data_IF_792632367189
#
_entry.id   IF_792632367189
#
_cell.length_a   1.000
_cell.length_b   1.000
_cell.length_c   1.000
_cell.angle_alpha   90.00
_cell.angle_beta   90.00
_cell.angle_gamma   90.00
#
_symmetry.space_group_name_H-M   'P 1'
#
loop_
_entity.id
_entity.type
_entity.pdbx_description
1 polymer ?
#
# COMPACT_ATOMS: atom_id res chain seq x y z
N UNK A 1 47.06 -16.49 13.77
CA UNK A 1 46.42 -15.34 13.73
C UNK A 1 45.93 -15.07 12.20
N UNK A 2 44.77 -14.80 12.08
CA UNK A 2 43.57 -14.76 11.07
C UNK A 2 42.85 -12.88 10.80
N UNK A 3 43.94 -12.77 9.80
CA UNK A 3 43.41 -11.31 9.57
C UNK A 3 42.43 -11.48 8.51
N UNK A 4 41.48 -11.52 9.50
CA UNK A 4 39.83 -11.35 8.92
C UNK A 4 39.86 -9.95 8.14
N UNK A 5 40.21 -8.94 6.88
CA UNK A 5 39.92 -7.72 7.06
C UNK A 5 38.33 -7.61 6.99
N UNK A 6 37.93 -6.49 7.91
CA UNK A 6 36.62 -6.06 7.90
C UNK A 6 36.70 -5.15 6.69
N UNK A 7 35.51 -5.92 6.04
CA UNK A 7 34.83 -4.93 4.64
C UNK A 7 34.39 -3.57 5.57
N UNK A 8 34.37 -2.80 5.10
CA UNK A 8 33.84 -1.28 5.48
C UNK A 8 32.22 -1.24 5.34
N UNK A 9 31.62 -2.38 4.92
CA UNK A 9 30.09 -2.18 4.78
C UNK A 9 29.73 -3.06 5.46
N UNK A 10 30.26 -3.62 6.60
CA UNK A 10 29.50 -4.57 7.77
C UNK A 10 29.30 -3.62 8.77
N UNK A 11 30.10 -2.33 8.90
CA UNK A 11 29.63 -1.19 9.66
C UNK A 11 28.31 -0.42 9.71
N UNK A 12 27.96 -0.70 8.27
CA UNK A 12 26.49 0.10 8.08
C UNK A 12 25.43 -0.39 8.63
N UNK A 13 25.32 -1.77 8.79
CA UNK A 13 23.98 -2.82 9.16
C UNK A 13 24.58 -3.47 10.31
N UNK A 14 24.88 -3.09 11.34
CA UNK A 14 25.44 -3.68 12.47
C UNK A 14 25.03 -2.24 13.72
N UNK A 15 24.49 -2.69 14.64
CA UNK A 15 24.23 -1.82 15.61
C UNK A 15 25.12 -2.50 16.84
N UNK A 16 25.62 -1.75 17.65
CA UNK A 16 26.72 -1.89 18.84
C UNK A 16 26.04 -1.80 19.76
N UNK A 17 25.62 -2.77 20.65
CA UNK A 17 24.27 -2.79 21.64
C UNK A 17 25.46 -3.48 23.25
N UNK A 18 25.31 -2.76 24.05
CA UNK A 18 26.76 -3.15 25.02
C UNK A 18 26.72 -2.54 26.12
N UNK A 19 25.92 -3.50 26.73
CA UNK A 19 25.06 -3.68 28.11
C UNK A 19 26.19 -3.28 29.17
N UNK A 20 27.27 -3.78 29.29
CA UNK A 20 28.31 -3.88 29.99
C UNK A 20 29.52 -2.60 29.63
N UNK A 21 29.39 -1.68 29.26
CA UNK A 21 30.09 -0.52 28.94
C UNK A 21 31.33 -0.66 30.15
N UNK A 22 30.43 -0.33 31.60
CA UNK A 22 30.97 -0.13 32.79
C UNK A 22 31.68 -1.28 33.45
N UNK A 23 31.87 -2.57 32.89
CA UNK A 23 32.82 -3.42 33.18
C UNK A 23 34.26 -3.32 32.14
N UNK A 24 35.30 -2.69 33.26
CA UNK A 24 36.53 -2.64 32.22
C UNK A 24 37.17 -3.74 31.67
N UNK A 25 37.48 -3.74 30.20
CA UNK A 25 38.34 -4.52 30.09
C UNK A 25 38.05 -6.10 29.44
N UNK A 26 36.50 -6.72 29.30
CA UNK A 26 36.61 -7.57 28.35
C UNK A 26 36.12 -7.91 27.13
N UNK A 27 37.23 -8.66 26.60
CA UNK A 27 37.20 -8.24 24.77
C UNK A 27 35.80 -9.15 24.49
N UNK A 28 34.43 -8.19 24.53
CA UNK A 28 33.29 -9.22 23.89
C UNK A 28 32.53 -7.89 22.54
N UNK A 29 33.56 -7.30 22.62
CA UNK A 29 32.67 -6.60 21.28
C UNK A 29 32.29 -6.82 20.23
N UNK A 30 32.43 -8.35 19.88
CA UNK A 30 32.06 -8.96 18.64
C UNK A 30 30.69 -9.59 19.09
N UNK A 31 30.30 -9.97 20.18
CA UNK A 31 29.04 -10.93 21.04
C UNK A 31 27.89 -9.43 21.07
N UNK A 32 27.96 -8.56 20.64
CA UNK A 32 27.14 -7.70 20.96
C UNK A 32 27.14 -6.72 19.86
N UNK A 33 27.32 -6.84 18.70
CA UNK A 33 27.14 -6.19 17.51
C UNK A 33 25.93 -7.27 16.55
N UNK A 34 25.22 -6.94 17.04
CA UNK A 34 23.39 -7.06 16.33
C UNK A 34 23.52 -6.79 14.75
N UNK A 35 23.00 -7.36 13.59
CA UNK A 35 23.09 -6.90 12.70
C UNK A 35 21.54 -6.00 12.71
N UNK A 36 21.59 -4.85 11.95
CA UNK A 36 20.22 -4.20 12.26
C UNK A 36 18.83 -4.65 10.92
N UNK A 37 19.26 -5.55 10.82
CA UNK A 37 19.01 -6.08 9.46
C UNK A 37 17.85 -7.19 10.43
N UNK A 38 16.52 -8.07 9.94
CA UNK A 38 15.82 -8.92 10.25
C UNK A 38 17.05 -9.99 10.16
N UNK A 39 16.92 -11.10 11.54
CA UNK A 39 17.68 -12.33 11.38
C UNK A 39 16.53 -13.34 10.49
N UNK A 40 16.54 -13.73 9.53
CA UNK A 40 15.57 -14.91 8.54
C UNK A 40 16.30 -15.83 8.84
N UNK A 41 15.28 -16.78 9.16
CA UNK A 41 15.50 -18.35 9.62
C UNK A 41 15.67 -19.08 8.59
N UNK A 42 14.98 -18.87 7.54
CA UNK A 42 14.90 -19.71 5.97
C UNK A 42 15.50 -18.62 5.26
N UNK A 43 16.28 -19.71 4.11
CA UNK A 43 17.12 -18.68 3.33
C UNK A 43 16.29 -18.10 2.27
N UNK A 44 14.96 -18.48 1.91
CA UNK A 44 13.73 -18.72 1.11
C UNK A 44 13.19 -17.19 1.29
N UNK A 45 13.26 -16.32 2.57
CA UNK A 45 12.76 -15.46 3.51
C UNK A 45 13.88 -14.05 2.89
N UNK A 46 15.25 -14.51 2.68
CA UNK A 46 16.35 -13.39 2.25
C UNK A 46 16.58 -12.95 0.91
N UNK A 47 16.02 -14.18 0.38
CA UNK A 47 15.50 -13.85 -1.15
C UNK A 47 14.24 -13.08 -1.38
N UNK A 48 13.36 -13.49 -0.75
CA UNK A 48 12.17 -12.95 -1.20
C UNK A 48 12.51 -11.36 -0.09
N UNK A 49 13.26 -10.35 -0.62
CA UNK A 49 12.82 -8.74 -0.55
C UNK A 49 11.66 -7.88 -0.10
N UNK A 50 10.46 -8.50 -1.13
CA UNK A 50 9.29 -8.19 -1.37
C UNK A 50 8.51 -8.91 -1.40
N UNK A 51 7.31 -8.45 -1.14
CA UNK A 51 5.90 -9.13 -1.01
C UNK A 51 5.27 -10.08 -2.29
N UNK A 52 5.56 -11.13 -2.12
CA UNK A 52 4.67 -12.08 -3.67
C UNK A 52 3.50 -11.36 -4.66
N UNK A 53 3.73 -11.25 -5.74
CA UNK A 53 2.23 -10.95 -6.99
C UNK A 53 1.16 -11.47 -6.03
N UNK A 54 0.78 -12.14 -5.72
CA UNK A 54 -0.58 -12.81 -5.40
C UNK A 54 -0.81 -12.31 -4.17
N UNK A 55 -0.01 -11.83 -3.04
CA UNK A 55 -0.28 -11.02 -1.84
C UNK A 55 -0.32 -9.54 -2.09
N UNK A 56 0.27 -8.98 -2.94
CA UNK A 56 0.30 -7.41 -3.75
C UNK A 56 -1.32 -7.42 -4.16
N UNK A 57 -1.46 -8.13 -5.08
CA UNK A 57 -2.61 -8.28 -5.56
C UNK A 57 -3.83 -8.54 -4.28
N UNK A 58 -4.04 -9.32 -3.50
CA UNK A 58 -4.99 -9.28 -2.71
C UNK A 58 -4.92 -8.55 -1.83
N UNK A 59 -3.74 -7.66 -1.40
CA UNK A 59 -3.90 -6.61 -0.67
C UNK A 59 -4.34 -5.27 -1.36
N UNK A 60 -3.81 -5.06 -2.20
CA UNK A 60 -4.71 -3.85 -3.12
C UNK A 60 -6.05 -4.16 -3.54
N UNK A 61 -6.47 -5.30 -4.03
CA UNK A 61 -7.86 -4.98 -4.19
C UNK A 61 -8.95 -5.21 -3.00
N UNK A 62 -8.28 -6.31 -2.00
CA UNK A 62 -8.89 -6.12 -0.86
C UNK A 62 -9.22 -5.03 0.13
N UNK A 63 -8.22 -4.08 0.55
CA UNK A 63 -8.16 -2.71 1.02
C UNK A 63 -9.35 -1.99 0.09
N UNK A 64 -8.97 -1.72 -0.98
CA UNK A 64 -9.40 -0.99 -2.26
C UNK A 64 -10.88 -1.33 -1.94
N UNK A 65 -11.14 -2.56 -2.65
CA UNK A 65 -12.55 -2.95 -2.34
C UNK A 65 -13.61 -2.56 -0.49
N UNK A 66 -12.72 -2.74 0.70
CA UNK A 66 -13.02 -2.50 1.81
C UNK A 66 -13.29 -0.90 1.81
N UNK A 67 -12.29 -0.03 1.71
CA UNK A 67 -12.47 1.16 1.78
C UNK A 67 -13.28 2.16 1.14
N UNK A 68 -13.90 1.30 -0.61
CA UNK A 68 -14.35 1.60 -1.60
C UNK A 68 -16.15 1.67 -1.11
N UNK A 69 -16.11 0.35 -0.12
CA UNK A 69 -17.23 -0.59 0.29
C UNK A 69 -17.89 0.57 1.65
N UNK A 70 -16.98 0.57 2.56
CA UNK A 70 -17.36 1.56 3.94
C UNK A 70 -17.22 3.58 3.27
N UNK A 71 -16.45 3.90 2.43
CA UNK A 71 -16.93 5.06 2.14
C UNK A 71 -18.58 5.26 1.10
N UNK A 72 -18.70 4.38 0.40
CA UNK A 72 -19.90 4.43 -0.42
C UNK A 72 -20.82 3.86 0.23
N UNK A 73 -20.58 2.97 1.32
CA UNK A 73 -21.27 2.44 2.25
C UNK A 73 -22.25 3.58 2.90
N UNK A 74 -21.07 4.37 3.63
CA UNK A 74 -21.60 5.75 4.57
C UNK A 74 -22.38 6.74 3.59
N UNK A 75 -21.96 7.28 2.18
CA UNK A 75 -22.51 8.02 1.49
C UNK A 75 -23.42 7.78 1.32
N UNK A 76 -24.11 6.65 1.07
CA UNK A 76 -25.20 5.90 0.64
C UNK A 76 -26.28 5.92 1.40
N UNK A 77 -25.79 5.72 2.96
CA UNK A 77 -26.45 5.96 4.25
C UNK A 77 -27.02 6.92 4.76
N UNK A 78 -26.06 8.07 4.50
CA UNK A 78 -26.57 9.48 4.31
C UNK A 78 -27.38 10.25 3.56
N UNK A 79 -27.34 9.84 2.47
CA UNK A 79 -28.11 10.21 0.78
C UNK A 79 -29.58 9.32 1.28
N UNK A 80 -29.59 8.04 1.84
CA UNK A 80 -30.75 7.82 2.42
C UNK A 80 -31.81 8.02 3.52
N UNK A 81 -30.73 8.71 4.52
CA UNK A 81 -31.13 9.49 5.63
C UNK A 81 -32.36 10.63 5.14
N UNK A 82 -31.00 11.46 4.11
CA UNK A 82 -31.85 13.09 3.48
C UNK A 82 -33.15 12.76 3.02
N UNK A 83 -32.97 12.13 1.77
CA UNK A 83 -34.28 11.37 1.05
C UNK A 83 -35.32 11.08 1.84
N UNK A 84 -35.32 10.80 3.03
CA UNK A 84 -36.62 9.94 3.68
C UNK A 84 -37.85 11.12 4.38
N UNK A 85 -38.51 10.71 3.57
CA UNK A 85 -39.89 11.76 3.81
C UNK A 85 -40.44 12.10 5.05
N UNK A 86 -40.95 13.03 5.68
CA UNK A 86 -41.36 13.36 7.14
C UNK A 86 -42.42 12.95 7.09
N UNK A 87 -42.67 12.07 7.80
CA UNK A 87 -44.06 11.01 7.94
C UNK A 87 -44.55 10.11 7.41
N UNK A 88 -42.78 9.48 6.77
CA UNK A 88 -42.56 7.98 6.36
C UNK A 88 -42.42 6.63 7.64
N UNK A 89 -43.06 5.76 7.54
CA UNK A 89 -42.88 4.34 8.48
C UNK A 89 -41.49 4.26 8.99
N UNK A 90 -41.30 4.03 10.37
CA UNK A 90 -39.62 3.77 10.34
C UNK A 90 -39.23 2.58 10.20
N UNK A 91 -40.24 1.16 9.45
CA UNK A 91 -39.58 0.24 8.41
C UNK A 91 -39.23 0.43 7.37
N UNK A 92 -40.00 1.64 6.21
CA UNK A 92 -40.02 1.98 5.39
C UNK A 92 -38.31 3.11 4.93
N UNK A 93 -38.29 3.70 5.90
CA UNK A 93 -37.07 4.41 6.02
C UNK A 93 -35.90 3.76 6.65
N UNK A 94 -35.47 2.71 6.98
CA UNK A 94 -34.70 1.90 7.59
C UNK A 94 -34.51 0.78 6.13
N UNK A 95 -34.98 0.64 5.59
CA UNK A 95 -35.61 -0.81 4.30
C UNK A 95 -34.53 0.97 3.37
N UNK A 96 -34.85 2.01 2.96
CA UNK A 96 -34.60 2.80 2.32
C UNK A 96 -33.02 3.18 2.36
N UNK A 97 -32.48 2.94 3.58
CA UNK A 97 -31.28 3.35 4.01
C UNK A 97 -30.47 2.34 4.06
N UNK A 98 -30.72 1.15 3.95
CA UNK A 98 -29.96 0.25 3.92
C UNK A 98 -29.71 0.07 2.72
N UNK A 99 -30.99 -0.36 1.56
CA UNK A 99 -30.56 0.09 0.09
C UNK A 99 -29.90 0.95 -0.46
N UNK A 100 -30.00 1.78 0.48
CA UNK A 100 -29.12 3.23 -0.36
C UNK A 100 -28.01 3.04 -0.29
N UNK A 101 -27.59 2.22 0.99
CA UNK A 101 -26.00 2.37 1.86
C UNK A 101 -25.05 1.07 0.85
N UNK A 102 -26.63 -0.11 1.10
CA UNK A 102 -25.39 -1.45 0.34
C UNK A 102 -25.57 -0.88 -1.24
N UNK A 103 -26.26 -0.38 -1.68
CA UNK A 103 -25.99 -0.13 -3.28
C UNK A 103 -24.58 0.93 -3.37
N UNK A 104 -24.54 1.88 -2.42
CA UNK A 104 -23.31 2.90 -3.03
C UNK A 104 -22.38 1.96 -2.28
N UNK A 105 -21.90 1.52 -1.40
CA UNK A 105 -21.19 0.68 -0.65
C UNK A 105 -20.56 -0.37 -1.44
N UNK A 106 -21.59 -1.28 -2.84
CA UNK A 106 -21.22 -2.25 -3.58
C UNK A 106 -20.87 -1.45 -4.98
N UNK A 107 -20.95 -0.19 -5.47
CA UNK A 107 -20.83 0.17 -6.22
C UNK A 107 -19.71 0.72 -6.06
N UNK A 108 -18.81 1.64 -5.14
CA UNK A 108 -17.83 2.32 -4.97
C UNK A 108 -17.02 0.82 -4.39
N UNK A 109 -17.32 0.02 -3.96
CA UNK A 109 -16.48 -0.69 -3.54
C UNK A 109 -16.09 -1.76 -4.33
N UNK A 110 -16.82 -1.93 -5.89
CA UNK A 110 -16.13 -2.85 -6.91
C UNK A 110 -15.39 -2.10 -7.25
N UNK A 111 -15.84 -0.78 -7.55
CA UNK A 111 -15.16 0.16 -8.80
C UNK A 111 -13.54 0.45 -7.71
N UNK A 112 -13.77 0.66 -6.79
CA UNK A 112 -12.00 0.97 -6.30
C UNK A 112 -11.54 -0.61 -5.92
N UNK A 113 -11.85 -1.69 -5.93
CA UNK A 113 -11.46 -3.24 -6.28
C UNK A 113 -10.66 -3.21 -7.55
N UNK A 114 -11.37 -3.22 -8.71
CA UNK A 114 -10.95 -3.10 -9.53
C UNK A 114 -9.65 -2.38 -9.80
N UNK A 115 -9.76 -1.08 -9.48
CA UNK A 115 -8.56 -0.43 -9.34
C UNK A 115 -7.36 -1.15 -8.99
N UNK A 116 -7.53 -1.22 -7.72
CA UNK A 116 -6.27 -1.92 -6.95
C UNK A 116 -6.16 -2.75 -7.46
N UNK A 117 -6.95 -3.76 -8.35
CA UNK A 117 -6.19 -5.22 -9.14
C UNK A 117 -5.62 -4.89 -10.42
N UNK A 118 -6.27 -3.60 -10.89
CA UNK A 118 -5.11 -3.37 -12.22
C UNK A 118 -3.79 -2.59 -11.81
N UNK A 119 -3.61 -1.85 -10.76
CA UNK A 119 -3.02 -1.00 -10.03
C UNK A 119 -1.85 -2.16 -9.60
N UNK A 120 -2.51 -3.22 -8.90
CA UNK A 120 -1.40 -4.52 -8.40
C UNK A 120 -0.86 -5.15 -9.84
N UNK A 121 -1.93 -5.24 -10.62
CA UNK A 121 -1.52 -6.16 -11.62
C UNK A 121 -0.18 -5.44 -12.87
N UNK A 122 -0.31 -3.98 -12.71
CA UNK A 122 0.37 -3.30 -13.60
C UNK A 122 1.66 -2.95 -12.71
N UNK A 123 1.65 -2.94 -11.26
CA UNK A 123 2.73 -2.45 -10.50
C UNK A 123 4.02 -3.60 -10.57
N UNK A 124 3.27 -4.84 -10.26
CA UNK A 124 3.52 -5.99 -9.96
C UNK A 124 4.11 -6.79 -11.40
N UNK A 125 4.23 -6.48 -12.73
CA UNK A 125 4.34 -6.77 -13.90
C UNK A 125 5.40 -5.79 -14.13
N UNK A 126 5.74 -4.55 -13.81
CA UNK A 126 6.58 -3.56 -14.13
C UNK A 126 7.66 -4.07 -13.19
N UNK A 127 7.51 -3.96 -12.04
CA UNK A 127 8.52 -5.26 -11.26
C UNK A 127 9.73 -6.18 -11.83
N UNK A 128 8.59 -7.25 -12.01
CA UNK A 128 9.29 -8.53 -12.87
C UNK A 128 9.94 -8.15 -14.28
N UNK A 129 9.89 -6.92 -14.98
CA UNK A 129 10.18 -6.52 -16.15
C UNK A 129 11.54 -5.87 -15.52
N UNK A 130 11.28 -4.31 -14.53
CA UNK A 130 12.31 -3.86 -14.24
C UNK A 130 13.31 -3.82 -12.82
N UNK A 131 13.39 -4.48 -12.13
CA UNK A 131 14.05 -5.52 -10.63
C UNK A 131 13.68 -3.83 -10.34
N UNK A 132 13.11 -2.55 -10.28
CA UNK A 132 13.22 -1.45 -9.30
C UNK A 132 12.06 -1.29 -9.32
N UNK A 133 11.65 -0.75 -7.79
CA UNK A 133 10.40 -0.72 -7.28
C UNK A 133 10.91 1.08 -6.84
N UNK A 134 10.56 2.21 -8.22
CA UNK A 134 11.18 3.34 -8.35
C UNK A 134 9.46 4.32 -8.04
N UNK A 135 9.46 5.45 -7.73
CA UNK A 135 8.87 6.33 -8.39
C UNK A 135 8.02 6.16 -9.39
N UNK A 136 8.85 6.34 -10.48
CA UNK A 136 8.10 6.16 -11.80
C UNK A 136 7.20 5.18 -11.96
N UNK A 137 7.55 3.73 -11.30
CA UNK A 137 6.70 2.74 -11.88
C UNK A 137 5.27 2.87 -11.43
N UNK A 138 5.42 3.90 -9.81
CA UNK A 138 4.22 3.68 -9.58
C UNK A 138 3.49 4.56 -10.04
N UNK A 139 3.73 5.70 -10.05
CA UNK A 139 3.27 6.98 -11.64
C UNK A 139 2.90 6.15 -12.84
N UNK A 140 3.28 5.57 -13.44
CA UNK A 140 3.25 4.90 -14.53
C UNK A 140 2.22 4.05 -14.82
N UNK A 141 1.94 3.30 -13.44
CA UNK A 141 0.93 2.02 -13.03
C UNK A 141 -0.18 3.08 -12.40
N UNK A 142 -0.48 3.88 -11.99
CA UNK A 142 -1.59 4.75 -11.11
C UNK A 142 -2.20 5.67 -12.81
N UNK A 143 -1.19 6.14 -13.54
CA UNK A 143 -2.22 6.38 -14.97
C UNK A 143 -2.40 5.66 -15.90
N UNK A 144 -1.77 4.37 -15.90
CA UNK A 144 -2.34 2.88 -16.93
C UNK A 144 -3.12 2.93 -16.05
N UNK A 145 -3.46 2.36 -14.84
CA UNK A 145 -5.07 1.68 -14.23
C UNK A 145 -5.98 3.14 -14.28
N UNK A 146 -5.93 4.43 -14.48
CA UNK A 146 -7.00 5.46 -14.46
C UNK A 146 -7.51 5.03 -16.07
N UNK A 147 -6.31 5.21 -17.20
CA UNK A 147 -6.46 4.87 -18.53
C UNK A 147 -7.19 3.63 -18.96
N UNK A 148 -6.31 2.59 -18.40
CA UNK A 148 -7.18 1.05 -18.15
C UNK A 148 -8.81 1.25 -18.05
N UNK A 149 -9.25 1.41 -16.85
CA UNK A 149 -10.41 1.11 -16.43
C UNK A 149 -11.36 2.26 -17.02
N UNK A 150 -11.26 3.07 -17.51
CA UNK A 150 -11.90 4.23 -18.29
C UNK A 150 -11.93 4.17 -19.90
N UNK A 151 -10.86 3.30 -20.46
CA UNK A 151 -11.09 2.91 -21.56
C UNK A 151 -12.32 2.28 -22.62
N UNK A 152 -12.63 1.74 -21.79
CA UNK A 152 -14.26 1.30 -22.08
C UNK A 152 -15.05 2.11 -22.77
N UNK A 153 -15.19 3.22 -22.12
CA UNK A 153 -16.18 4.41 -22.15
C UNK A 153 -15.42 5.86 -22.74
N UNK A 154 -14.75 5.49 -23.82
CA UNK A 154 -13.73 6.48 -25.02
C UNK A 154 -12.77 6.66 -24.28
N UNK A 155 -12.23 7.65 -25.32
CA UNK A 155 -10.43 7.94 -25.26
C UNK A 155 -10.76 9.31 -24.78
N UNK A 156 -11.42 10.41 -24.62
CA UNK A 156 -11.60 11.57 -23.80
C UNK A 156 -11.86 10.76 -22.38
N UNK A 157 -12.43 9.94 -21.83
CA UNK A 157 -12.53 9.32 -20.51
C UNK A 157 -11.28 8.56 -20.17
N UNK A 158 -10.98 7.92 -20.76
CA UNK A 158 -9.61 7.10 -20.17
C UNK A 158 -8.38 8.25 -20.26
N UNK A 159 -8.23 9.44 -21.26
CA UNK A 159 -6.88 10.15 -20.73
C UNK A 159 -7.27 11.03 -19.41
N UNK A 160 -9.04 11.89 -19.28
CA UNK A 160 -8.85 12.16 -18.15
C UNK A 160 -8.91 11.25 -17.01
N UNK A 161 -9.16 9.94 -16.63
CA UNK A 161 -9.27 9.15 -15.70
C UNK A 161 -7.41 8.45 -15.51
N UNK A 162 -6.98 8.39 -16.09
CA UNK A 162 -5.51 8.39 -16.60
C UNK A 162 -4.78 9.57 -15.52
N UNK A 163 -4.68 10.33 -16.05
CA UNK A 163 -4.24 11.89 -15.54
C UNK A 163 -4.75 12.08 -14.11
N UNK A 164 -5.90 11.75 -13.58
CA UNK A 164 -6.26 11.97 -12.27
C UNK A 164 -5.42 10.47 -11.65
N UNK A 165 -5.19 9.43 -12.02
CA UNK A 165 -4.55 8.58 -11.35
C UNK A 165 -3.28 8.39 -11.80
N UNK A 166 -2.71 9.26 -12.11
CA UNK A 166 -1.56 9.73 -12.13
C UNK A 166 -1.45 10.65 -11.12
N UNK A 167 -2.14 12.08 -10.67
CA UNK A 167 -1.95 12.91 -10.01
C UNK A 167 -2.11 12.08 -8.51
N UNK A 168 -3.07 11.13 -8.27
CA UNK A 168 -3.53 10.22 -6.84
C UNK A 168 -2.01 9.26 -6.39
N UNK A 169 -1.39 9.34 -7.84
CA UNK A 169 -0.18 8.67 -7.50
C UNK A 169 1.15 8.95 -7.13
N UNK A 170 1.10 10.12 -7.38
CA UNK A 170 2.20 11.05 -7.21
C UNK A 170 2.10 11.81 -5.60
N UNK A 171 0.77 12.40 -5.52
CA UNK A 171 0.25 12.53 -4.35
C UNK A 171 1.35 11.64 -3.20
N UNK A 172 0.35 10.22 -3.44
CA UNK A 172 0.49 9.39 -2.58
C UNK A 172 2.07 8.77 -2.67
N UNK A 173 2.69 9.23 -3.49
CA UNK A 173 4.43 9.09 -3.42
C UNK A 173 4.85 10.19 -2.44
N UNK A 174 4.80 11.37 -3.05
CA UNK A 174 4.94 12.28 -2.04
C UNK A 174 4.79 12.66 -0.59
N UNK A 175 3.82 11.64 -0.44
CA UNK A 175 3.06 11.53 1.54
C UNK A 175 4.23 10.37 1.97
N UNK A 176 4.49 9.21 0.92
CA UNK A 176 5.47 8.30 1.76
C UNK A 176 7.09 9.03 1.63
N UNK A 177 7.20 9.76 0.42
CA UNK A 177 8.88 10.60 1.01
C UNK A 177 8.73 11.73 2.14
N UNK A 178 7.62 12.39 2.87
CA UNK A 178 7.74 13.26 3.60
C UNK A 178 7.44 12.25 4.80
N UNK A 179 6.57 11.27 4.78
CA UNK A 179 6.55 10.14 6.12
C UNK A 179 8.08 9.80 6.49
N UNK A 180 8.63 9.16 5.17
CA UNK A 180 10.28 8.79 5.66
C UNK A 180 11.10 9.58 6.40
N UNK A 181 11.03 11.30 6.11
CA UNK A 181 11.37 11.97 6.68
C UNK A 181 11.59 12.56 8.04
N UNK A 182 10.16 12.16 8.26
CA UNK A 182 9.95 12.54 9.84
C UNK A 182 9.43 11.40 10.98
N UNK A 183 9.54 10.18 10.71
CA UNK A 183 10.35 9.07 11.10
C UNK A 183 11.04 8.22 10.74
N UNK A 184 12.62 8.49 11.43
CA UNK A 184 13.60 7.93 11.42
C UNK A 184 13.18 6.10 11.57
N UNK A 185 13.11 5.27 10.93
CA UNK A 185 13.28 3.60 11.90
C UNK A 185 14.52 3.32 10.34
#
# INVERSE_FOLDING_TARGET
MADSSTNPKDHQNTRLYHPYQHLNNVPIDKLYNLPTSPEHLFQEDIIRKHRSWGENVQYYTGTGYLSGAIIGGARGTVQGLREAEAGESVKLRVNRVLNSGGQGGRRLGNSLGVLGLIFAGLESGMTYFRDTDDLVNSAVAGLGTGAIYKAAAGPRSAAIAGAVGGIVAAVAVAGRQALKRYVPI
#
